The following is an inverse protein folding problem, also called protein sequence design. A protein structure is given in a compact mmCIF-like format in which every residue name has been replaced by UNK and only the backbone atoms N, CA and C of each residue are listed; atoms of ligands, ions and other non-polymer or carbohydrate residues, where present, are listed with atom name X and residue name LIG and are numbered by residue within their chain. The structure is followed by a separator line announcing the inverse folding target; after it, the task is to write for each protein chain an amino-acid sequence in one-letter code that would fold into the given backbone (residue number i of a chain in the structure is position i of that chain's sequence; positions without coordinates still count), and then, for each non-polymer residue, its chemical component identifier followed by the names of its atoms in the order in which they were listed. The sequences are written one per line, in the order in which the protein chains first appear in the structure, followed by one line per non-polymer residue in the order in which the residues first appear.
data_IF_294035682713
#
_entry.id   IF_294035682713
#
_cell.length_a   1.000
_cell.length_b   1.000
_cell.length_c   1.000
_cell.angle_alpha   90.00
_cell.angle_beta   90.00
_cell.angle_gamma   90.00
#
_symmetry.space_group_name_H-M   'P 1'
#
loop_
_entity.id
_entity.type
_entity.pdbx_description
1 polymer ?
#
# COMPACT_ATOMS: atom_id res chain seq x y z
N UNK A 1 6.52 -3.08 0.97
CA UNK A 1 5.97 -4.09 0.66
C UNK A 1 5.42 -4.72 1.86
N UNK A 2 4.38 -4.74 1.93
CA UNK A 2 3.43 -4.91 2.98
C UNK A 2 3.77 -6.30 3.76
N UNK A 3 4.19 -6.35 5.12
CA UNK A 3 4.84 -7.65 5.43
C UNK A 3 3.51 -8.71 5.98
N UNK A 4 2.33 -9.26 4.85
CA UNK A 4 1.41 -10.27 5.11
C UNK A 4 1.27 -10.70 4.61
N UNK A 5 2.19 -11.75 3.40
CA UNK A 5 2.45 -12.38 2.72
C UNK A 5 3.57 -13.43 3.66
N UNK A 6 4.32 -12.79 3.87
CA UNK A 6 5.47 -13.60 4.42
C UNK A 6 4.83 -14.36 5.62
N UNK A 7 3.87 -14.30 6.68
CA UNK A 7 3.41 -15.41 7.36
C UNK A 7 2.41 -16.44 6.93
N UNK A 8 2.21 -16.74 5.52
CA UNK A 8 1.06 -17.58 5.10
C UNK A 8 2.07 -18.21 3.77
N UNK A 9 2.48 -19.37 4.25
CA UNK A 9 3.26 -19.51 2.94
C UNK A 9 2.34 -20.43 1.88
N UNK A 10 1.23 -20.28 1.49
CA UNK A 10 0.19 -20.45 0.65
C UNK A 10 0.19 -19.19 -0.67
N UNK A 11 0.67 -18.22 -0.78
CA UNK A 11 1.03 -16.85 -1.58
C UNK A 11 1.88 -17.09 -2.31
N UNK A 12 1.56 -17.17 -3.99
CA UNK A 12 2.75 -17.49 -4.85
C UNK A 12 3.93 -17.11 -4.78
N UNK A 13 4.17 -16.23 -3.75
CA UNK A 13 5.60 -15.31 -3.89
C UNK A 13 6.24 -15.98 -2.09
N UNK A 14 5.19 -16.68 -1.15
CA UNK A 14 5.75 -16.51 0.55
C UNK A 14 7.33 -17.24 0.17
N UNK A 15 7.48 -17.84 -0.69
CA UNK A 15 8.31 -19.19 -0.04
C UNK A 15 9.52 -18.70 -0.76
N UNK A 16 9.45 -18.06 -2.18
CA UNK A 16 10.83 -17.37 -2.96
C UNK A 16 10.74 -16.19 -2.18
N UNK A 17 10.30 -15.78 -1.46
CA UNK A 17 10.44 -14.50 -1.06
C UNK A 17 11.52 -14.46 0.63
N UNK A 18 11.47 -15.83 1.28
CA UNK A 18 12.30 -16.28 2.30
C UNK A 18 13.92 -16.00 2.12
N UNK A 19 14.55 -16.24 0.86
CA UNK A 19 15.77 -15.65 0.62
C UNK A 19 16.16 -14.13 0.76
N UNK A 20 15.01 -13.32 0.33
CA UNK A 20 14.90 -11.56 0.57
C UNK A 20 15.14 -11.20 1.94
N UNK A 21 13.49 -11.64 2.92
CA UNK A 21 13.16 -11.16 4.26
C UNK A 21 13.40 -12.25 4.99
N UNK A 22 14.28 -13.41 4.71
CA UNK A 22 13.65 -14.76 6.08
C UNK A 22 13.02 -15.00 5.95
N UNK A 23 12.78 -16.95 6.43
CA UNK A 23 11.53 -17.18 6.82
C UNK A 23 10.73 -16.98 8.46
N UNK A 24 9.80 -16.53 8.74
CA UNK A 24 9.22 -16.23 9.60
C UNK A 24 8.18 -17.47 10.67
N UNK A 25 8.95 -18.24 10.20
CA UNK A 25 8.54 -19.53 11.19
C UNK A 25 9.86 -19.79 12.18
N UNK A 26 10.99 -19.00 11.81
CA UNK A 26 11.96 -18.70 12.74
C UNK A 26 11.34 -17.60 13.57
N UNK A 27 11.58 -18.03 14.41
CA UNK A 27 11.07 -16.60 15.85
C UNK A 27 11.86 -15.47 15.98
N UNK A 28 13.20 -15.77 15.79
CA UNK A 28 14.11 -14.64 15.64
C UNK A 28 13.95 -13.71 14.38
N UNK A 29 13.70 -14.34 13.48
CA UNK A 29 13.39 -14.00 11.86
C UNK A 29 11.69 -13.10 11.88
N UNK A 30 11.12 -13.52 13.02
CA UNK A 30 9.88 -13.12 13.34
C UNK A 30 9.32 -11.98 13.83
N UNK A 31 10.33 -12.24 14.53
CA UNK A 31 10.58 -10.76 15.35
C UNK A 31 10.92 -9.37 14.49
N UNK A 32 12.19 -10.09 13.90
CA UNK A 32 12.71 -9.04 13.45
C UNK A 32 12.03 -8.17 11.91
N UNK A 33 11.13 -9.08 11.55
CA UNK A 33 9.29 -8.74 10.43
C UNK A 33 8.67 -8.04 11.23
N UNK A 34 8.22 -8.44 12.33
CA UNK A 34 7.31 -7.41 13.00
C UNK A 34 8.19 -6.49 13.19
N UNK A 35 9.40 -6.36 13.67
CA UNK A 35 9.97 -4.72 14.07
C UNK A 35 9.60 -3.53 12.99
N UNK A 36 10.00 -4.08 11.92
CA UNK A 36 9.46 -2.80 10.96
C UNK A 36 8.12 -3.46 9.32
N UNK A 37 7.27 -4.58 10.04
CA UNK A 37 6.54 -4.67 9.24
C UNK A 37 5.29 -3.41 9.32
N UNK A 38 5.39 -2.56 8.23
CA UNK A 38 4.13 -1.95 7.98
C UNK A 38 2.56 -1.96 9.21
N UNK A 39 2.08 -3.15 8.47
CA UNK A 39 0.42 -3.22 8.96
C UNK A 39 0.73 -3.31 10.80
N UNK A 40 1.79 -4.11 11.54
CA UNK A 40 2.19 -4.58 13.09
C UNK A 40 2.93 -3.16 13.42
N UNK A 41 3.09 -2.12 12.64
CA UNK A 41 3.54 -0.81 13.23
C UNK A 41 2.48 0.29 13.16
N UNK A 42 1.98 0.19 12.08
CA UNK A 42 0.88 1.19 12.44
C UNK A 42 0.15 1.61 14.30
N UNK A 43 -0.12 2.82 14.59
CA UNK A 43 0.28 3.55 15.68
C UNK A 43 -1.02 4.36 15.77
N UNK A 44 -1.23 4.83 16.68
CA UNK A 44 -2.47 5.98 17.34
C UNK A 44 -1.76 7.34 16.95
N UNK A 45 -1.57 8.24 15.78
CA UNK A 45 -1.02 9.57 15.43
C UNK A 45 -1.64 10.27 14.66
N UNK A 46 -1.03 11.11 14.59
CA UNK A 46 -1.28 12.33 13.06
C UNK A 46 -0.29 11.65 11.74
N UNK A 47 -1.03 11.28 10.86
CA UNK A 47 -0.06 10.48 9.36
C UNK A 47 -0.45 12.02 8.52
N UNK A 48 0.79 12.07 7.71
CA UNK A 48 0.50 12.44 6.55
C UNK A 48 -0.56 12.33 6.03
N UNK A 49 -0.88 13.38 4.73
CA UNK A 49 -1.53 12.70 3.69
C UNK A 49 -1.32 11.57 2.81
N UNK A 50 -2.12 10.80 2.41
CA UNK A 50 -1.18 9.03 1.89
C UNK A 50 -2.48 9.05 0.95
N UNK A 51 -1.85 8.66 -0.32
CA UNK A 51 -2.48 7.88 -1.68
C UNK A 51 -1.85 6.74 -1.02
N UNK A 52 -2.92 5.36 -1.41
CA UNK A 52 -2.58 4.09 -0.96
C UNK A 52 -2.93 3.61 -2.59
N UNK A 53 -2.41 3.12 -3.62
CA UNK A 53 -2.76 1.71 -4.72
C UNK A 53 -2.80 0.68 -4.36
N UNK A 54 -3.46 -0.18 -5.24
CA UNK A 54 -3.73 -2.12 -5.52
C UNK A 54 -4.22 -2.14 -6.67
N UNK A 55 -3.97 -3.27 -7.03
CA UNK A 55 -5.32 -3.66 -8.16
C UNK A 55 -5.80 -5.02 -7.75
N UNK A 56 -7.32 -5.50 -8.13
CA UNK A 56 -7.80 -6.44 -7.67
C UNK A 56 -7.11 -7.77 -8.61
N UNK A 57 -6.86 -7.64 -9.42
CA UNK A 57 -6.44 -9.20 -10.12
C UNK A 57 -4.68 -9.02 -9.62
N UNK A 58 -4.22 -8.33 -8.92
CA UNK A 58 -2.65 -8.18 -8.85
C UNK A 58 -2.04 -9.77 -7.81
N UNK A 59 -1.29 -10.68 -8.52
CA UNK A 59 -0.85 -11.64 -8.34
C UNK A 59 0.19 -11.83 -7.29
N UNK A 60 1.01 -10.72 -7.40
CA UNK A 60 2.15 -10.26 -6.42
C UNK A 60 1.89 -9.56 -5.25
N UNK A 61 1.15 -8.78 -5.48
CA UNK A 61 0.52 -8.24 -4.02
C UNK A 61 -0.78 -8.09 -4.15
N UNK A 62 -1.32 -8.90 -2.81
CA UNK A 62 -2.63 -9.07 -2.72
C UNK A 62 -3.74 -7.67 -2.66
N UNK A 63 -3.92 -7.40 -3.32
CA UNK A 63 -5.47 -6.20 -3.14
C UNK A 63 -5.81 -5.69 -1.42
N UNK A 64 -6.10 -7.05 -0.51
CA UNK A 64 -6.43 -6.96 0.75
C UNK A 64 -5.25 -6.09 1.38
N UNK A 65 -4.18 -6.32 1.34
CA UNK A 65 -3.00 -5.87 2.11
C UNK A 65 -3.01 -4.34 1.75
N UNK A 66 -2.76 -3.90 0.56
CA UNK A 66 -3.33 -2.02 0.76
C UNK A 66 -4.66 -1.80 1.63
N UNK A 67 -5.54 -2.47 1.38
CA UNK A 67 -7.40 -2.52 1.84
C UNK A 67 -6.60 -2.65 3.40
N UNK A 68 -5.96 -3.26 3.88
CA UNK A 68 -6.03 -3.56 5.53
C UNK A 68 -5.52 -2.41 6.20
N UNK A 69 -4.41 -1.95 5.38
CA UNK A 69 -3.06 -0.82 5.83
C UNK A 69 -4.04 0.47 5.59
N UNK A 70 -5.11 0.65 4.78
CA UNK A 70 -5.62 2.31 5.03
C UNK A 70 -6.78 1.66 5.76
N UNK A 71 -7.72 0.86 5.70
CA UNK A 71 -7.91 0.39 6.94
C UNK A 71 -7.76 0.98 8.35
N UNK A 72 -6.81 0.52 8.69
CA UNK A 72 -5.95 0.32 10.12
C UNK A 72 -5.43 2.18 10.21
N UNK A 73 -4.46 2.03 9.37
CA UNK A 73 -4.69 4.16 9.03
C UNK A 73 -5.39 5.08 9.38
N UNK A 74 -6.38 4.78 8.71
CA UNK A 74 -7.27 5.66 8.88
C UNK A 74 -8.28 5.64 10.16
N UNK A 75 -8.32 4.26 10.51
CA UNK A 75 -9.04 4.22 12.13
C UNK A 75 -7.84 4.75 12.88
N UNK A 76 -6.69 5.06 12.75
CA UNK A 76 -5.54 5.37 13.85
C UNK A 76 -5.10 6.88 13.94
N UNK A 77 -5.71 7.26 12.23
CA UNK A 77 -5.37 8.90 12.17
C UNK A 77 -6.06 9.62 13.13
N UNK A 78 -5.44 10.83 13.95
CA UNK A 78 -5.59 11.76 14.37
C UNK A 78 -5.46 13.16 14.12
N UNK A 79 -4.89 13.14 12.80
CA UNK A 79 -4.85 14.47 12.29
C UNK A 79 -5.78 14.48 11.14
N UNK A 80 -6.06 15.80 10.72
CA UNK A 80 -6.74 16.37 9.38
C UNK A 80 -6.24 15.92 7.96
N UNK A 81 -5.27 15.52 7.38
CA UNK A 81 -5.00 14.91 6.20
C UNK A 81 -5.19 13.59 6.00
N UNK A 82 -5.78 13.63 4.73
CA UNK A 82 -6.91 12.74 4.18
C UNK A 82 -6.26 11.76 3.83
N UNK A 83 -6.26 10.16 4.50
CA UNK A 83 -6.09 9.01 3.91
C UNK A 83 -6.87 8.79 2.74
N UNK A 84 -6.16 8.28 1.58
CA UNK A 84 -6.89 8.17 0.50
C UNK A 84 -6.66 6.96 -0.14
N UNK A 85 -7.72 5.74 -0.74
CA UNK A 85 -7.28 4.48 -1.46
C UNK A 85 -7.80 4.35 -2.80
N UNK A 86 -7.34 4.17 -3.98
CA UNK A 86 -7.79 3.63 -5.00
C UNK A 86 -7.65 2.35 -5.14
N UNK A 87 -8.58 1.30 -5.58
CA UNK A 87 -7.76 -0.05 -5.77
C UNK A 87 -8.47 -0.30 -7.58
N UNK A 88 -7.96 -0.37 -8.19
CA UNK A 88 -8.13 -0.75 -9.75
C UNK A 88 -8.76 -2.07 -9.98
N UNK A 89 -10.10 -2.23 -10.26
CA UNK A 89 -10.82 -3.27 -10.44
C UNK A 89 -10.79 -3.92 -11.49
N UNK A 90 -9.73 -3.54 -12.75
CA UNK A 90 -9.60 -4.54 -13.90
C UNK A 90 -8.28 -5.05 -13.96
N UNK A 91 -7.43 -4.54 -13.52
CA UNK A 91 -5.74 -4.34 -13.56
C UNK A 91 -5.25 -5.94 -12.48
N UNK A 92 -4.05 -5.96 -12.73
CA UNK A 92 -3.35 -6.79 -11.88
C UNK A 92 -2.10 -6.04 -11.74
N UNK A 93 -0.67 -6.51 -11.38
CA UNK A 93 0.47 -5.93 -10.50
C UNK A 93 1.15 -4.51 -11.64
N UNK A 94 1.04 -4.69 -12.59
CA UNK A 94 1.51 -3.63 -13.51
C UNK A 94 0.74 -2.10 -13.89
N UNK A 95 -0.80 -2.31 -12.90
CA UNK A 95 -1.47 -1.61 -12.93
C UNK A 95 -2.14 -1.79 -14.21
N UNK A 96 -3.25 -0.41 -15.02
CA UNK A 96 -3.84 -0.27 -16.08
C UNK A 96 -3.22 -0.79 -17.22
N UNK A 97 -3.76 -1.31 -18.51
CA UNK A 97 -3.05 -1.69 -19.31
C UNK A 97 -3.40 -1.15 -20.04
N UNK A 98 -2.20 -0.35 -20.80
CA UNK A 98 -2.08 0.61 -22.66
C UNK A 98 -1.86 1.90 -21.72
N UNK A 99 -0.90 2.69 -22.75
CA UNK A 99 -0.23 3.62 -22.95
C UNK A 99 -1.47 5.22 -21.81
N UNK A 100 -2.55 5.51 -22.41
CA UNK A 100 -3.09 6.64 -21.86
C UNK A 100 -3.89 5.92 -20.67
N UNK A 101 -3.82 4.75 -19.98
CA UNK A 101 -4.68 4.72 -18.62
C UNK A 101 -3.46 4.74 -17.81
N UNK A 102 -2.53 4.36 -18.23
CA UNK A 102 -1.23 4.25 -17.59
C UNK A 102 -0.81 6.46 -17.00
N UNK A 103 -1.05 6.79 -18.04
CA UNK A 103 -0.56 8.12 -17.69
C UNK A 103 -1.79 9.27 -17.12
N UNK A 104 -2.61 8.24 -17.15
CA UNK A 104 -4.23 9.26 -16.40
C UNK A 104 -3.72 8.52 -14.95
N UNK A 105 -2.95 7.28 -14.42
CA UNK A 105 -2.73 6.79 -12.85
C UNK A 105 -1.90 7.78 -12.64
N UNK A 106 -0.74 8.03 -13.75
CA UNK A 106 0.29 9.05 -13.17
C UNK A 106 0.31 10.41 -12.86
N UNK A 107 -0.59 10.71 -13.62
CA UNK A 107 -1.50 11.74 -13.47
C UNK A 107 -2.05 12.48 -12.16
N UNK A 108 -2.77 11.43 -11.85
CA UNK A 108 -3.48 11.28 -10.58
C UNK A 108 -2.32 11.00 -9.16
N UNK A 109 -1.53 10.49 -9.45
CA UNK A 109 -0.70 10.62 -7.92
C UNK A 109 0.53 11.80 -8.12
N UNK A 110 0.52 12.29 -9.22
CA UNK A 110 0.87 13.45 -9.66
C UNK A 110 0.39 14.47 -9.04
N UNK A 111 -1.26 14.57 -9.54
CA UNK A 111 -2.11 15.73 -8.88
C UNK A 111 -2.05 15.47 -7.55
N UNK A 112 -2.08 14.27 -6.97
CA UNK A 112 -2.46 14.04 -4.93
C UNK A 112 -0.88 14.84 -4.81
N UNK A 113 0.40 14.51 -5.00
CA UNK A 113 1.56 14.65 -5.05
C UNK A 113 1.41 16.66 -4.50
N UNK A 114 1.52 17.05 -5.87
CA UNK A 114 1.07 18.47 -6.04
C UNK A 114 0.38 19.15 -4.83
N UNK A 115 -1.11 18.58 -4.62
CA UNK A 115 -2.19 18.71 -3.74
C UNK A 115 -1.28 18.72 -2.45
N UNK A 116 -0.57 17.90 -2.12
CA UNK A 116 -0.41 17.50 -0.27
C UNK A 116 0.64 18.74 -0.19
N UNK A 117 1.44 18.69 -1.19
CA UNK A 117 2.76 19.96 -0.92
C UNK A 117 1.88 21.37 -1.01
N UNK A 118 1.09 21.92 -1.57
CA UNK A 118 0.34 22.83 -1.55
C UNK A 118 0.57 23.71 -2.94
N UNK A 119 1.41 23.27 -3.70
CA UNK A 119 1.49 23.51 -4.94
C UNK A 119 0.33 23.40 -5.90
N UNK A 120 -0.46 22.78 -5.75
CA UNK A 120 -1.49 22.75 -6.90
C UNK A 120 -2.77 23.00 -5.99
N UNK A 121 -3.49 24.14 -6.40
CA UNK A 121 -4.97 24.47 -5.75
C UNK A 121 -6.15 23.56 -6.53
N UNK A 122 -7.21 23.13 -6.02
CA UNK A 122 -7.93 22.73 -6.58
C UNK A 122 -8.92 23.39 -7.43
N UNK A 123 -9.05 23.40 -8.61
CA UNK A 123 -9.87 23.69 -10.05
C UNK A 123 -11.04 24.33 -9.07
N UNK A 124 -11.32 25.82 -9.34
CA UNK A 124 -13.11 26.10 -8.51
C UNK A 124 -13.87 25.54 -9.56
N UNK A 125 -14.82 24.57 -9.02
CA UNK A 125 -15.83 24.47 -9.22
C UNK A 125 -17.26 25.13 -9.88
#
# INVERSE_FOLDING_TARGET
MCCVLCRTPIFPLTTAEYSEWGNPEEPEVATRIRDYSPIDNIQTQSYPALWIEGSWFDTRVSYWEPAKFYAQVAQQQQGSAPILMRTDMSSGHGGASGRFKAWRDAARQDAFILWALGLAQPSPT
#
